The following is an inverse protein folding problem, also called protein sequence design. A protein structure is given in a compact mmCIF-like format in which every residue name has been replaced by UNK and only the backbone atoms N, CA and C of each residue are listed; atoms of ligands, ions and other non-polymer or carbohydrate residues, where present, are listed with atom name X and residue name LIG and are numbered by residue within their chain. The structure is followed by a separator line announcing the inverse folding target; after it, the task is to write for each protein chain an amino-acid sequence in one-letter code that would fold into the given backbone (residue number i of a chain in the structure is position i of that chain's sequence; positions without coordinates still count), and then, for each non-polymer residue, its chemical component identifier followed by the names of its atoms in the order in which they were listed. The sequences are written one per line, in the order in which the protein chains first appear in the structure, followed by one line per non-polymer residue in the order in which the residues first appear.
data_IF_465413515854
#
_entry.id   IF_465413515854
#
_cell.length_a   1.000
_cell.length_b   1.000
_cell.length_c   1.000
_cell.angle_alpha   90.00
_cell.angle_beta   90.00
_cell.angle_gamma   90.00
#
_symmetry.space_group_name_H-M   'P 1'
#
loop_
_entity.id
_entity.type
_entity.pdbx_description
1 polymer ?
#
# COMPACT_ATOMS: atom_id res chain seq x y z
N UNK A 1 3.09 -18.59 -6.08
CA UNK A 1 2.25 -17.28 -6.15
C UNK A 1 2.18 -17.28 -4.65
N UNK A 2 2.64 -15.56 -4.27
CA UNK A 2 2.22 -15.43 -2.85
C UNK A 2 0.83 -15.56 -2.66
N UNK A 3 0.84 -16.61 -1.20
CA UNK A 3 -0.91 -16.80 -0.82
C UNK A 3 -1.32 -15.96 -0.20
N UNK A 4 -0.94 -14.96 0.00
CA UNK A 4 -1.52 -13.68 1.16
C UNK A 4 -1.27 -12.15 0.30
N UNK A 5 -2.19 -11.05 0.33
CA UNK A 5 -2.00 -9.82 -0.12
C UNK A 5 -0.35 -9.18 0.58
N UNK A 6 -0.52 -9.72 1.32
CA UNK A 6 1.37 -9.18 2.07
C UNK A 6 2.26 -9.26 1.69
N UNK A 7 2.46 -10.78 1.32
CA UNK A 7 3.59 -11.64 0.44
C UNK A 7 3.93 -11.27 -0.52
N UNK A 8 2.76 -10.42 -1.50
CA UNK A 8 3.06 -9.86 -2.54
C UNK A 8 3.69 -8.89 -2.53
N UNK A 9 2.67 -7.72 -1.96
CA UNK A 9 3.00 -6.79 -1.43
C UNK A 9 4.80 -6.77 -1.42
N UNK A 10 5.24 -7.26 -0.26
CA UNK A 10 6.88 -7.35 -0.46
C UNK A 10 7.44 -8.21 -0.91
N UNK A 11 7.27 -9.09 -2.08
CA UNK A 11 7.88 -9.17 -3.04
C UNK A 11 7.73 -7.72 -4.58
N UNK A 12 7.09 -7.24 -4.56
CA UNK A 12 6.36 -6.07 -5.51
C UNK A 12 7.83 -5.24 -4.90
N UNK A 13 7.32 -4.42 -3.30
CA UNK A 13 7.92 -3.59 -2.88
C UNK A 13 9.63 -3.62 -3.10
N UNK A 14 10.17 -4.94 -2.92
CA UNK A 14 11.76 -5.30 -2.93
C UNK A 14 12.01 -4.91 -4.93
N UNK A 15 11.54 -4.57 -5.92
CA UNK A 15 11.52 -4.82 -6.81
C UNK A 15 12.40 -3.50 -7.43
N UNK A 16 12.91 -3.23 -8.21
CA UNK A 16 13.73 -2.26 -8.73
C UNK A 16 12.77 -1.08 -8.61
N UNK A 17 12.95 0.67 -8.11
CA UNK A 17 12.12 1.80 -8.81
C UNK A 17 10.63 1.61 -8.00
N UNK A 18 10.20 0.56 -7.25
CA UNK A 18 8.90 0.43 -6.78
C UNK A 18 8.34 1.37 -5.49
N UNK A 19 9.90 0.82 -4.52
CA UNK A 19 9.66 2.06 -3.66
C UNK A 19 9.75 3.25 -3.86
N UNK A 20 10.93 3.74 -4.86
CA UNK A 20 11.09 5.55 -5.16
C UNK A 20 9.74 5.84 -5.59
N UNK A 21 8.61 4.53 -6.06
CA UNK A 21 7.74 5.37 -6.72
C UNK A 21 6.69 5.18 -6.17
N UNK A 22 6.27 4.75 -5.12
CA UNK A 22 5.37 4.16 -4.05
C UNK A 22 5.67 5.92 -3.10
N UNK A 23 7.08 6.37 -2.32
CA UNK A 23 7.31 6.89 -2.20
C UNK A 23 6.70 8.33 -2.43
N UNK A 24 7.30 8.49 -3.99
CA UNK A 24 6.56 10.05 -4.64
C UNK A 24 4.76 10.27 -4.84
N UNK A 25 4.67 8.56 -4.80
CA UNK A 25 2.71 8.67 -4.73
C UNK A 25 2.44 8.97 -3.33
N UNK A 26 3.21 8.76 -2.32
CA UNK A 26 2.54 8.98 -1.06
C UNK A 26 3.12 10.19 -0.77
N UNK A 27 3.52 11.21 -1.35
CA UNK A 27 4.28 12.74 -0.88
C UNK A 27 3.22 13.65 -1.70
N UNK A 28 2.16 13.00 -3.10
CA UNK A 28 0.83 13.09 -3.52
C UNK A 28 -0.14 13.07 -2.46
N UNK A 29 0.16 12.12 -1.58
CA UNK A 29 -1.40 11.83 -0.39
C UNK A 29 -1.64 10.52 -1.34
N UNK A 30 -0.84 9.85 -1.67
CA UNK A 30 -1.41 8.50 -1.89
C UNK A 30 -0.99 7.11 -1.28
N UNK A 31 -2.61 6.06 -0.90
CA UNK A 31 -2.10 5.28 -0.27
C UNK A 31 -1.92 4.25 -0.48
N UNK A 32 -0.10 4.12 -0.36
CA UNK A 32 0.55 2.40 -0.88
C UNK A 32 -0.11 1.38 -0.42
N UNK A 33 -1.12 1.22 0.23
CA UNK A 33 -1.73 0.21 1.07
C UNK A 33 -2.63 -0.30 -0.01
N UNK A 34 -3.62 0.73 -0.65
CA UNK A 34 -4.68 0.38 -1.38
C UNK A 34 -4.10 0.09 -2.75
N UNK A 35 -2.95 0.96 -2.86
CA UNK A 35 -2.35 1.01 -3.91
C UNK A 35 -2.11 -0.30 -4.22
N UNK A 36 -0.87 -0.68 -3.35
CA UNK A 36 -0.63 -2.71 -3.91
C UNK A 36 -1.59 -3.48 -3.22
N UNK A 37 -2.46 -3.11 -2.83
CA UNK A 37 -3.85 -4.28 -3.06
C UNK A 37 -4.63 -3.86 -4.56
N UNK A 38 -4.91 -3.08 -5.00
CA UNK A 38 -5.44 -2.53 -6.45
C UNK A 38 -4.25 -3.38 -7.63
N UNK A 39 -3.16 -3.33 -7.53
CA UNK A 39 -2.54 -3.98 -8.41
C UNK A 39 -2.53 -5.90 -7.77
N UNK A 40 -2.82 -6.15 -6.62
CA UNK A 40 -2.93 -7.35 -6.42
C UNK A 40 -4.31 -7.79 -6.97
N UNK A 41 -5.27 -6.81 -7.00
CA UNK A 41 -6.68 -7.86 -7.85
C UNK A 41 -6.82 -7.64 -9.24
N UNK A 42 -5.60 -6.18 -10.22
CA UNK A 42 -5.62 -6.86 -10.93
C UNK A 42 -4.72 -7.74 -11.84
N UNK A 43 -3.58 -8.46 -10.91
CA UNK A 43 -3.15 -9.18 -11.60
C UNK A 43 -4.32 -11.05 -11.14
N UNK A 44 -5.53 -10.44 -10.05
CA UNK A 44 -6.31 -12.01 -9.77
C UNK A 44 -7.29 -11.39 -11.24
N UNK A 45 -7.17 -10.91 -11.95
CA UNK A 45 -8.15 -10.53 -12.91
C UNK A 45 -9.64 -10.09 -12.29
N UNK A 46 -9.70 -9.28 -11.03
CA UNK A 46 -10.97 -8.85 -10.54
C UNK A 46 -11.15 -7.42 -11.12
N UNK A 47 -12.54 -7.26 -11.32
CA UNK A 47 -12.96 -6.34 -12.11
C UNK A 47 -12.60 -5.23 -11.66
N UNK A 48 -12.24 -3.93 -12.11
CA UNK A 48 -13.06 -2.53 -11.28
C UNK A 48 -14.30 -1.83 -11.10
N UNK A 49 -14.76 -2.07 -9.99
CA UNK A 49 -15.97 -0.99 -10.33
C UNK A 49 -16.42 -0.44 -9.23
N UNK A 50 -16.90 0.82 -9.40
CA UNK A 50 -17.16 1.93 -8.05
C UNK A 50 -17.53 1.52 -6.50
N UNK A 51 -18.54 0.20 -6.88
CA UNK A 51 -18.34 -0.25 -5.18
C UNK A 51 -17.70 -0.68 -4.47
N UNK A 52 -16.89 -1.97 -5.50
CA UNK A 52 -15.99 -2.62 -4.62
C UNK A 52 -14.48 -1.47 -4.15
N UNK A 53 -14.60 -0.09 -5.31
CA UNK A 53 -13.53 0.40 -4.96
C UNK A 53 -14.00 1.64 -3.96
N UNK A 54 -15.18 1.90 -3.28
CA UNK A 54 -15.49 2.35 -2.64
C UNK A 54 -15.66 1.32 -0.98
N UNK A 55 -15.70 0.08 -1.50
CA UNK A 55 -15.38 -0.62 -0.28
C UNK A 55 -14.51 -1.06 0.18
N UNK A 56 -13.38 -0.52 -0.60
CA UNK A 56 -11.68 -0.58 -0.26
C UNK A 56 -11.35 0.77 0.83
N UNK A 57 -11.89 2.04 -0.20
CA UNK A 57 -11.60 3.23 0.76
C UNK A 57 -12.39 3.70 1.66
N UNK A 58 -13.54 3.05 1.96
CA UNK A 58 -13.88 3.02 3.22
C UNK A 58 -13.37 2.01 4.45
N UNK A 59 -12.40 1.02 3.93
CA UNK A 59 -11.89 0.42 4.98
C UNK A 59 -10.63 1.05 5.02
N UNK A 60 -10.12 1.17 3.91
CA UNK A 60 -8.23 2.18 4.28
C UNK A 60 -8.37 3.41 4.63
N UNK A 61 -9.25 4.61 4.58
CA UNK A 61 -9.20 5.96 4.48
C UNK A 61 -9.03 5.78 6.28
N UNK A 62 -10.19 5.44 7.26
CA UNK A 62 -10.01 5.71 8.52
C UNK A 62 -9.07 5.15 9.12
N UNK A 63 -8.41 4.06 8.59
CA UNK A 63 -7.06 3.86 9.21
C UNK A 63 -5.90 4.48 8.70
N UNK A 64 -5.51 4.33 7.75
CA UNK A 64 -4.42 5.71 7.36
C UNK A 64 -4.45 6.66 8.04
N UNK A 65 -5.75 7.29 8.36
CA UNK A 65 -6.07 8.73 8.95
C UNK A 65 -5.84 8.79 10.70
N UNK A 66 -6.65 7.77 11.19
CA UNK A 66 -6.21 7.16 12.00
C UNK A 66 -5.40 6.73 13.00
N UNK A 67 -3.95 6.11 12.23
CA UNK A 67 -3.28 4.98 12.25
C UNK A 67 -1.90 5.30 11.67
N UNK A 68 -2.12 4.78 10.48
CA UNK A 68 -0.95 4.90 9.96
C UNK A 68 -0.46 6.25 9.84
N UNK A 69 -0.69 7.67 9.42
CA UNK A 69 -0.58 8.80 9.01
C UNK A 69 -0.06 9.36 10.59
N UNK A 70 -0.26 9.76 11.46
CA UNK A 70 -0.36 9.59 12.99
C UNK A 70 1.32 8.85 13.23
N UNK A 71 1.35 7.48 13.30
CA UNK A 71 2.51 6.82 13.42
C UNK A 71 3.91 7.48 12.63
N UNK A 72 3.23 7.50 10.82
CA UNK A 72 4.39 7.92 10.21
C UNK A 72 4.63 9.67 10.74
N UNK A 73 3.75 10.52 11.20
CA UNK A 73 3.93 11.92 11.05
C UNK A 73 5.08 11.56 12.31
N UNK A 74 4.96 10.99 13.59
CA UNK A 74 5.32 11.08 14.44
C UNK A 74 6.51 10.33 14.72
N UNK A 75 7.02 9.04 13.89
CA UNK A 75 8.57 8.80 13.22
C UNK A 75 9.05 9.45 12.36
N UNK A 76 8.63 10.57 11.65
CA UNK A 76 9.41 11.91 10.83
C UNK A 76 9.84 12.81 11.75
N UNK A 77 8.72 13.16 12.77
CA UNK A 77 9.09 14.25 13.72
C UNK A 77 10.50 13.77 14.26
N UNK A 78 10.65 12.54 15.05
CA UNK A 78 11.41 12.47 15.37
C UNK A 78 12.68 12.02 14.63
N UNK A 79 13.28 12.26 13.03
CA UNK A 79 14.20 12.00 12.36
C UNK A 79 15.29 12.78 13.02
N UNK A 80 14.76 14.03 13.30
CA UNK A 80 16.40 14.94 13.44
C UNK A 80 16.46 15.06 15.03
N UNK A 81 15.53 14.84 15.97
CA UNK A 81 16.28 14.44 17.15
C UNK A 81 17.09 13.04 17.31
N UNK A 82 16.58 12.08 16.74
CA UNK A 82 16.98 10.91 16.67
C UNK A 82 18.68 10.78 16.46
N UNK A 83 19.23 11.55 15.59
CA UNK A 83 20.18 11.88 15.14
C UNK A 83 21.87 11.84 16.41
N UNK A 84 21.19 12.88 17.57
CA UNK A 84 21.78 13.24 18.50
C UNK A 84 21.21 12.59 19.81
N UNK A 85 20.32 11.91 19.95
CA UNK A 85 19.74 10.65 20.54
C UNK A 85 19.49 9.00 20.83
N UNK A 86 20.76 8.26 21.51
CA UNK A 86 19.97 6.88 21.04
C UNK A 86 19.45 6.43 21.54
N UNK A 87 19.00 7.06 22.47
CA UNK A 87 17.22 6.78 23.23
C UNK A 87 16.12 7.50 22.27
N UNK A 88 16.21 8.25 21.85
CA UNK A 88 15.14 8.82 20.58
C UNK A 88 15.35 7.90 19.06
N UNK A 89 16.84 7.74 18.69
CA UNK A 89 16.68 6.57 17.72
C UNK A 89 16.00 5.21 17.63
N UNK A 90 16.41 4.65 19.27
CA UNK A 90 15.49 3.46 19.37
C UNK A 90 14.29 3.33 19.47
N UNK A 91 13.12 4.54 20.24
CA UNK A 91 12.03 4.79 19.86
C UNK A 91 11.71 5.21 18.81
N UNK A 92 12.44 5.66 17.62
CA UNK A 92 12.17 5.69 16.45
C UNK A 92 11.68 4.54 15.85
N UNK A 93 12.42 4.12 15.90
CA UNK A 93 12.73 2.33 15.68
C UNK A 93 11.49 1.71 16.12
N UNK A 94 10.92 1.41 17.21
CA UNK A 94 9.78 1.38 17.50
C UNK A 94 8.25 1.16 16.77
N UNK A 95 8.48 2.83 16.33
CA UNK A 95 7.55 3.38 16.24
C UNK A 95 7.44 3.05 14.70
N UNK A 96 8.79 2.91 13.76
CA UNK A 96 8.58 2.47 12.36
C UNK A 96 8.16 0.94 12.78
N UNK A 97 8.70 0.25 13.44
CA UNK A 97 7.58 -1.31 13.90
C UNK A 97 6.11 -1.40 13.71
N UNK A 98 5.83 -0.23 14.39
CA UNK A 98 4.67 -0.25 14.74
C UNK A 98 3.58 0.07 13.37
N UNK A 99 4.45 1.30 12.71
CA UNK A 99 3.65 1.64 11.42
C UNK A 99 3.53 0.09 10.42
N UNK A 100 4.91 -0.34 10.17
CA UNK A 100 5.04 -1.47 9.37
C UNK A 100 3.43 -3.06 9.78
N UNK A 101 3.13 -2.88 11.34
CA UNK A 101 2.24 -3.68 11.88
C UNK A 101 1.02 -3.29 11.68
N UNK A 102 0.94 -1.44 11.36
CA UNK A 102 -0.47 -1.18 10.95
C UNK A 102 -0.75 -0.91 9.68
N UNK A 103 0.12 -1.17 8.78
CA UNK A 103 0.16 -1.25 7.15
C UNK A 103 -0.44 -3.12 6.65
N UNK A 104 0.50 -3.75 7.48
CA UNK A 104 0.23 -5.03 7.52
C UNK A 104 -1.23 -5.31 7.73
N UNK A 105 -1.92 -4.74 8.96
CA UNK A 105 -3.34 -5.00 8.96
C UNK A 105 -4.25 -4.57 8.22
N UNK A 106 -3.58 -3.41 7.93
CA UNK A 106 -4.90 -2.80 6.70
C UNK A 106 -4.94 -3.43 5.42
N UNK A 107 -3.54 -4.08 5.08
CA UNK A 107 -3.82 -5.16 4.01
C UNK A 107 -4.51 -6.65 4.04
N UNK A 108 -4.02 -6.99 5.27
CA UNK A 108 -5.24 -8.04 5.71
C UNK A 108 -6.52 -7.69 5.66
N UNK A 109 -7.26 -6.76 6.23
CA UNK A 109 -8.58 -5.23 5.75
C UNK A 109 -9.09 -5.95 4.50
N UNK A 110 -8.00 -5.14 3.93
CA UNK A 110 -8.13 -5.14 1.83
C UNK A 110 -8.38 -6.60 1.19
N UNK A 111 -7.46 -7.66 1.79
CA UNK A 111 -7.77 -8.96 1.27
C UNK A 111 -8.75 -9.74 1.84
N UNK A 112 -9.62 -10.01 3.05
CA UNK A 112 -10.17 -9.85 3.52
C UNK A 112 -11.98 -9.56 3.06
N UNK A 113 -12.06 -8.11 2.71
CA UNK A 113 -13.36 -7.40 1.63
C UNK A 113 -13.33 -8.15 0.17
N UNK A 114 -12.09 -8.17 -0.22
CA UNK A 114 -11.68 -8.92 -1.85
C UNK A 114 -11.68 -10.14 -1.97
N UNK A 115 -11.64 -10.71 -0.52
CA UNK A 115 -11.28 -12.50 -0.76
C UNK A 115 -12.44 -13.35 -1.55
N UNK A 116 -13.52 -13.20 -1.38
CA UNK A 116 -14.59 -13.25 -1.99
C UNK A 116 -15.34 -12.47 -3.78
N UNK A 117 -14.75 -12.06 -4.31
CA UNK A 117 -14.12 -11.10 -5.42
C UNK A 117 -13.63 -12.34 -6.24
N UNK A 118 -14.49 -12.54 -8.07
CA UNK A 118 -13.62 -13.75 -8.44
C UNK A 118 -13.68 -12.66 -9.39
N UNK A 119 -12.41 -13.81 -10.65
CA UNK A 119 -11.97 -13.38 -11.50
C UNK A 119 -13.10 -12.84 -12.47
N UNK A 120 -13.04 -12.34 -13.57
CA UNK A 120 -13.97 -11.84 -14.66
C UNK A 120 -13.21 -11.51 -15.73
N UNK A 121 -14.11 -11.25 -17.36
CA UNK A 121 -13.51 -11.15 -18.44
C UNK A 121 -13.58 -9.14 -18.23
N UNK A 122 -13.99 -8.57 -17.98
CA UNK A 122 -14.41 -7.25 -17.62
C UNK A 122 -13.05 -6.63 -16.96
N UNK A 123 -12.82 -5.59 -17.38
CA UNK A 123 -11.70 -4.36 -17.06
C UNK A 123 -11.60 -4.27 -15.39
N UNK A 124 -10.82 -4.77 -15.89
CA UNK A 124 -8.97 -4.57 -14.56
C UNK A 124 -9.04 -3.11 -13.47
N UNK A 125 -9.46 -2.22 -14.08
CA UNK A 125 -8.91 -1.04 -14.26
C UNK A 125 -9.16 -0.19 -13.05
N UNK A 126 -8.03 -0.85 -12.03
CA UNK A 126 -8.21 -0.46 -10.66
C UNK A 126 -6.70 0.75 -10.43
N UNK A 127 -5.72 0.41 -11.11
CA UNK A 127 -4.65 1.46 -11.23
C UNK A 127 -5.20 3.22 -11.76
N UNK A 128 -5.96 2.82 -12.66
CA UNK A 128 -6.68 4.19 -13.33
C UNK A 128 -7.24 5.11 -12.53
N UNK A 129 -8.11 4.39 -11.41
CA UNK A 129 -8.66 4.90 -10.27
C UNK A 129 -8.18 5.47 -9.29
N UNK A 130 -6.73 5.09 -9.12
CA UNK A 130 -5.93 5.64 -7.85
C UNK A 130 -4.71 6.54 -8.53
N UNK A 131 -4.23 6.23 -9.30
CA UNK A 131 -2.66 7.09 -10.41
C UNK A 131 -3.09 7.29 -11.98
N UNK A 132 -2.88 8.88 -12.26
CA UNK A 132 -3.61 9.20 -12.93
C UNK A 132 -2.24 8.72 -13.75
N UNK A 133 -1.23 9.12 -13.29
CA UNK A 133 0.37 8.94 -14.04
C UNK A 133 0.56 7.60 -15.26
N UNK A 134 0.76 7.84 -16.01
CA UNK A 134 0.44 6.58 -16.96
C UNK A 134 2.14 6.00 -16.98
N UNK A 135 3.02 6.60 -16.74
CA UNK A 135 4.40 5.45 -16.83
C UNK A 135 4.76 5.19 -15.46
N UNK A 136 3.72 5.79 -14.16
CA UNK A 136 3.85 5.26 -12.76
C UNK A 136 2.95 3.77 -13.04
N UNK A 137 1.99 3.66 -12.84
CA UNK A 137 0.75 2.37 -13.51
C UNK A 137 1.91 1.22 -14.55
N UNK A 138 2.39 1.77 -15.12
CA UNK A 138 2.83 0.69 -15.98
C UNK A 138 4.40 -0.14 -15.32
N UNK A 139 5.44 0.72 -14.77
CA UNK A 139 6.38 0.18 -13.87
C UNK A 139 5.64 -0.75 -12.59
N UNK A 140 4.48 -0.31 -12.20
CA UNK A 140 3.78 -1.25 -10.77
C UNK A 140 3.40 -2.05 -11.63
N UNK A 141 2.58 -2.67 -13.24
CA UNK A 141 1.98 -3.21 -13.16
C UNK A 141 3.44 -4.25 -13.53
N UNK A 142 4.84 -3.61 -14.56
CA UNK A 142 5.71 -4.58 -14.42
C UNK A 142 6.12 -5.14 -13.68
N UNK A 143 6.45 -4.29 -12.46
CA UNK A 143 6.66 -4.90 -10.75
C UNK A 143 5.71 -6.57 -10.74
N UNK A 144 4.57 -6.19 -10.68
CA UNK A 144 3.77 -6.91 -10.18
C UNK A 144 3.74 -8.45 -11.10
N UNK A 145 3.85 -8.13 -12.05
CA UNK A 145 3.92 -9.25 -13.01
C UNK A 145 5.56 -9.99 -12.69
N UNK A 146 5.98 -9.52 -12.39
CA UNK A 146 7.37 -10.52 -11.95
C UNK A 146 7.37 -10.69 -10.32
N UNK A 147 6.80 -10.92 -9.75
CA UNK A 147 6.28 -11.24 -8.22
C UNK A 147 5.38 -12.81 -8.05
#
# INVERSE_FOLDING_TARGET
MPTDLWNFALACYARPGVEALCLRLQEGGADVCLLLCALWLERRRVACDGQRLDQLRAIAEPWQRQVVQPLRELRRGLQTPAQSDPQLARRREQIKALELEAEQELLRRLEGASQKWQATDDAVAWLEQLVDDRDARELLRAAANQT
#
